data_IF_465997370952
#
_entry.id   IF_465997370952
#
_cell.length_a   1.000
_cell.length_b   1.000
_cell.length_c   1.000
_cell.angle_alpha   90.00
_cell.angle_beta   90.00
_cell.angle_gamma   90.00
#
_symmetry.space_group_name_H-M   'P 1'
#
loop_
_entity.id
_entity.type
_entity.pdbx_description
1 polymer ?
#
# COMPACT_ATOMS: atom_id res chain seq x y z
N UNK A 1 2.00 7.56 0.03
CA UNK A 1 1.60 8.76 -0.56
C UNK A 1 2.01 8.17 -2.53
N UNK A 2 0.29 8.31 -2.74
CA UNK A 2 0.20 7.22 -4.43
C UNK A 2 0.71 8.20 -6.02
N UNK A 3 0.76 9.90 -4.86
CA UNK A 3 1.35 10.53 -6.33
C UNK A 3 3.17 10.34 -6.56
N UNK A 4 3.44 9.50 -5.18
CA UNK A 4 4.87 9.44 -5.86
C UNK A 4 5.24 8.09 -6.44
N UNK A 5 4.05 7.27 -6.73
CA UNK A 5 4.37 6.01 -7.87
C UNK A 5 4.45 6.63 -9.24
N UNK A 6 5.71 5.58 -9.48
CA UNK A 6 6.00 5.90 -11.43
C UNK A 6 5.02 5.67 -12.04
N UNK A 7 3.84 4.55 -11.71
CA UNK A 7 2.91 4.02 -12.23
C UNK A 7 1.41 5.02 -12.75
N UNK A 8 1.58 5.79 -11.24
CA UNK A 8 0.69 6.64 -11.31
C UNK A 8 0.76 8.03 -12.23
N UNK A 9 2.43 8.32 -11.81
CA UNK A 9 2.79 9.78 -12.38
C UNK A 9 2.64 9.43 -13.80
N UNK A 10 2.96 8.31 -14.57
CA UNK A 10 3.18 7.87 -16.25
C UNK A 10 1.65 8.07 -17.01
N UNK A 11 0.23 8.32 -15.77
CA UNK A 11 -0.54 8.41 -15.92
C UNK A 11 -1.95 9.80 -16.03
N UNK A 12 -0.29 10.53 -15.10
CA UNK A 12 -1.36 11.85 -14.95
C UNK A 12 -1.03 13.42 -16.47
N UNK A 13 -1.84 14.12 -16.48
CA UNK A 13 -1.65 14.53 -17.21
C UNK A 13 -0.48 15.19 -17.64
N UNK A 14 0.36 15.61 -17.33
CA UNK A 14 1.91 16.05 -17.60
C UNK A 14 2.83 15.13 -17.23
N UNK A 15 2.85 13.52 -17.53
CA UNK A 15 4.16 12.70 -17.11
C UNK A 15 4.93 13.00 -18.14
N UNK A 16 6.12 12.70 -17.00
CA UNK A 16 7.69 13.04 -17.88
C UNK A 16 7.73 12.19 -18.88
N UNK A 17 8.47 13.32 -19.86
CA UNK A 17 8.77 12.63 -21.63
C UNK A 17 10.03 11.53 -21.20
N UNK A 18 9.57 10.50 -21.58
CA UNK A 18 10.49 9.22 -21.46
C UNK A 18 10.28 7.98 -20.33
N UNK A 19 9.36 8.56 -19.60
CA UNK A 19 8.67 7.58 -18.42
C UNK A 19 7.99 6.32 -19.11
N UNK A 20 7.48 5.43 -18.73
CA UNK A 20 6.32 4.05 -18.44
C UNK A 20 5.06 4.64 -19.05
N UNK A 21 4.65 3.81 -19.96
CA UNK A 21 3.40 4.24 -20.49
C UNK A 21 2.36 3.91 -19.76
N UNK A 22 1.45 4.54 -19.62
CA UNK A 22 0.34 4.71 -19.05
C UNK A 22 -1.03 3.70 -19.87
N UNK A 23 -1.03 2.86 -19.14
CA UNK A 23 -1.86 1.17 -19.36
C UNK A 23 -3.28 1.53 -19.10
N UNK A 24 -3.77 2.47 -17.99
CA UNK A 24 -5.06 2.99 -18.27
C UNK A 24 -5.65 4.13 -19.12
N UNK A 25 -6.62 3.80 -19.42
CA UNK A 25 -7.27 4.95 -20.78
C UNK A 25 -7.75 6.05 -19.85
N UNK A 26 -7.13 7.10 -20.71
CA UNK A 26 -7.59 8.23 -20.44
C UNK A 26 -8.50 9.36 -19.92
N UNK A 27 -8.74 9.57 -18.40
CA UNK A 27 -10.11 9.60 -17.41
C UNK A 27 -10.20 8.69 -16.55
N UNK A 28 -9.88 7.42 -16.85
CA UNK A 28 -10.23 6.03 -16.16
C UNK A 28 -9.38 6.40 -14.49
N UNK A 29 -8.18 7.10 -14.42
CA UNK A 29 -7.19 7.08 -13.27
C UNK A 29 -7.84 7.14 -11.92
N UNK A 30 -7.91 6.85 -11.11
CA UNK A 30 -8.62 7.40 -9.96
C UNK A 30 -8.03 8.31 -9.15
N UNK A 31 -8.54 8.79 -8.55
CA UNK A 31 -7.85 10.03 -7.44
C UNK A 31 -7.24 9.33 -6.41
N UNK A 32 -6.45 9.66 -5.62
CA UNK A 32 -5.40 9.72 -4.90
C UNK A 32 -6.35 9.55 -3.83
N UNK A 33 -7.42 10.12 -3.67
CA UNK A 33 -8.77 10.47 -2.31
C UNK A 33 -9.14 8.87 -2.42
N UNK A 34 -9.55 8.86 -4.08
CA UNK A 34 -10.99 7.51 -4.60
C UNK A 34 -9.94 6.89 -3.98
N UNK A 35 -8.74 5.93 -4.36
CA UNK A 35 -7.92 4.95 -3.70
C UNK A 35 -7.62 4.81 -1.94
N UNK A 36 -7.66 5.94 -1.48
CA UNK A 36 -7.29 6.16 -0.26
C UNK A 36 -8.80 5.36 0.74
N UNK A 37 -9.81 5.99 -0.43
CA UNK A 37 -11.40 5.82 0.32
C UNK A 37 -11.52 4.18 -0.20
N UNK A 38 -11.16 3.99 -1.08
CA UNK A 38 -10.87 2.47 -1.50
C UNK A 38 -10.45 1.23 -0.68
N UNK A 39 -9.22 1.65 -0.50
CA UNK A 39 -8.21 1.29 -0.30
C UNK A 39 -8.87 1.17 2.13
N UNK A 40 -9.30 1.79 2.77
CA UNK A 40 -10.00 2.14 3.31
C UNK A 40 -11.26 1.02 3.93
N UNK A 41 -12.00 0.85 2.57
CA UNK A 41 -13.19 0.35 2.97
C UNK A 41 -12.80 -1.20 2.82
N UNK A 42 -11.76 -1.53 1.91
CA UNK A 42 -11.54 -2.89 1.85
C UNK A 42 -10.75 -3.40 3.39
N UNK A 43 -10.52 -2.36 3.92
CA UNK A 43 -9.66 -2.84 5.24
C UNK A 43 -10.42 -3.50 6.47
N UNK A 44 -11.21 -2.49 6.40
CA UNK A 44 -12.77 -2.29 6.71
C UNK A 44 -13.20 -3.72 7.14
N UNK A 45 -13.69 -4.01 5.96
CA UNK A 45 -14.38 -5.66 5.49
C UNK A 45 -13.34 -6.68 5.67
N UNK A 46 -12.34 -6.67 5.66
CA UNK A 46 -10.99 -7.81 6.05
C UNK A 46 -11.52 -7.84 7.68
N UNK A 47 -11.36 -6.35 8.66
CA UNK A 47 -11.47 -6.20 9.74
C UNK A 47 -13.03 -6.98 10.54
N UNK A 48 -14.08 -6.57 9.53
CA UNK A 48 -14.74 -7.37 9.96
C UNK A 48 -14.86 -8.73 9.84
N UNK A 49 -14.52 -9.52 8.73
CA UNK A 49 -14.49 -10.96 8.46
C UNK A 49 -13.61 -11.90 9.66
N UNK A 50 -12.69 -11.29 9.47
CA UNK A 50 -11.34 -11.62 11.03
C UNK A 50 -12.30 -11.65 12.08
N UNK A 51 -13.34 -10.20 12.16
CA UNK A 51 -14.03 -10.73 13.61
C UNK A 51 -14.95 -11.55 13.73
N UNK A 52 -15.15 -12.30 12.91
CA UNK A 52 -16.81 -12.86 12.64
C UNK A 52 -16.15 -14.35 12.58
N UNK A 53 -14.84 -14.37 11.96
CA UNK A 53 -14.42 -16.21 11.97
C UNK A 53 -13.70 -16.07 13.41
N UNK A 54 -13.18 -15.14 14.17
CA UNK A 54 -12.54 -15.40 15.59
C UNK A 54 -10.54 -15.41 14.75
N UNK A 55 -10.37 -14.98 13.84
CA UNK A 55 -9.10 -14.38 13.43
C UNK A 55 -8.20 -13.86 14.03
N UNK A 56 -7.03 -13.79 13.82
CA UNK A 56 -6.19 -12.81 14.27
C UNK A 56 -5.77 -11.93 13.20
N UNK A 57 -6.10 -10.45 13.27
CA UNK A 57 -5.59 -9.62 12.17
C UNK A 57 -4.62 -8.81 12.22
N UNK A 58 -3.61 -9.01 11.31
CA UNK A 58 -2.31 -8.19 11.14
C UNK A 58 -2.21 -6.60 10.55
N UNK A 59 -2.92 -5.48 11.05
CA UNK A 59 -2.94 -4.48 10.52
C UNK A 59 -1.36 -4.45 9.68
N UNK A 60 -0.93 -4.16 8.80
CA UNK A 60 -0.01 -3.74 7.86
C UNK A 60 -0.65 -1.88 7.23
N UNK A 61 -1.99 -1.54 7.31
CA UNK A 61 -1.83 -0.38 7.26
C UNK A 61 -1.35 0.73 7.91
N UNK A 62 -0.09 0.08 7.85
CA UNK A 62 1.12 1.29 8.48
C UNK A 62 0.29 3.10 7.70
N UNK A 63 0.34 3.45 9.01
CA UNK A 63 0.28 5.26 9.12
C UNK A 63 1.19 5.58 7.92
N UNK A 64 0.49 6.78 7.25
CA UNK A 64 1.70 7.10 5.77
C UNK A 64 2.83 7.97 6.61
N UNK A 65 2.98 8.01 7.78
CA UNK A 65 3.64 8.63 8.86
C UNK A 65 4.84 7.74 8.99
N UNK A 66 4.71 6.71 9.25
CA UNK A 66 5.99 5.61 9.56
C UNK A 66 6.36 5.07 8.18
N UNK A 67 6.08 5.07 7.09
CA UNK A 67 6.88 5.05 5.65
C UNK A 67 7.27 5.94 5.57
N UNK A 68 6.76 7.29 5.12
CA UNK A 68 7.52 8.36 5.06
C UNK A 68 8.88 8.42 5.44
N UNK A 69 8.82 8.18 7.51
CA UNK A 69 10.17 7.90 7.80
C UNK A 69 10.99 6.67 7.43
N UNK A 70 10.97 5.97 6.73
CA UNK A 70 11.62 4.74 6.10
C UNK A 70 11.43 4.70 4.76
N UNK A 71 11.87 5.79 3.81
CA UNK A 71 11.96 5.82 2.69
C UNK A 71 12.68 3.97 1.88
N UNK A 72 13.33 3.66 2.62
CA UNK A 72 14.82 2.40 2.54
C UNK A 72 13.59 1.11 2.52
N UNK A 73 12.50 1.36 2.94
CA UNK A 73 11.17 0.46 3.02
C UNK A 73 10.40 -0.25 1.84
N UNK A 74 10.62 1.15 0.82
CA UNK A 74 9.94 1.18 -0.18
C UNK A 74 10.93 0.48 -1.58
N UNK A 75 10.43 -0.32 -2.18
CA UNK A 75 11.20 -0.55 -3.15
C UNK A 75 11.40 0.44 -4.77
N UNK A 76 12.29 0.36 -5.42
CA UNK A 76 12.76 1.46 -6.73
C UNK A 76 10.83 1.70 -7.90
N UNK A 77 10.31 0.93 -7.26
CA UNK A 77 9.07 1.03 -8.19
C UNK A 77 8.01 1.95 -7.16
N UNK A 78 8.26 2.23 -5.97
CA UNK A 78 8.12 3.11 -5.15
C UNK A 78 6.20 2.63 -4.79
N UNK A 79 5.95 1.39 -4.66
CA UNK A 79 5.07 0.46 -4.33
C UNK A 79 5.54 -0.57 -3.61
N UNK A 80 5.83 -1.47 -4.58
CA UNK A 80 6.27 -2.72 -3.57
C UNK A 80 7.19 -2.42 -2.14
N UNK A 81 7.10 -3.58 -0.83
CA UNK A 81 8.11 -3.26 0.05
C UNK A 81 9.42 -3.44 -0.98
N UNK A 82 10.76 -3.08 -0.55
CA UNK A 82 12.26 -3.81 -0.17
C UNK A 82 11.93 -4.83 0.54
N UNK A 83 13.67 -5.39 0.40
CA UNK A 83 13.81 -6.69 0.89
C UNK A 83 13.88 -6.23 2.70
N UNK A 84 14.12 -5.02 3.05
CA UNK A 84 13.93 -4.61 4.51
C UNK A 84 12.49 -4.31 4.78
N UNK A 85 11.65 -3.78 3.82
CA UNK A 85 10.50 -3.72 4.22
C UNK A 85 9.55 -4.96 4.55
N UNK A 86 10.09 -6.24 3.43
CA UNK A 86 9.27 -7.38 3.82
C UNK A 86 9.73 -7.96 5.21
N UNK A 87 10.96 -7.45 5.62
CA UNK A 87 11.63 -8.17 6.84
C UNK A 87 10.83 -6.98 7.82
N UNK A 88 10.49 -6.14 7.70
CA UNK A 88 9.86 -5.10 8.75
C UNK A 88 8.42 -6.03 8.50
N UNK A 89 7.37 -6.40 7.57
CA UNK A 89 6.03 -6.84 7.42
C UNK A 89 6.28 -8.68 8.39
N UNK A 90 7.45 -9.27 7.95
CA UNK A 90 7.13 -10.46 8.42
C UNK A 90 7.48 -10.12 10.25
N UNK A 91 8.32 -9.65 10.81
CA UNK A 91 8.26 -9.40 12.09
C UNK A 91 7.17 -8.96 13.02
N UNK A 92 6.16 -8.06 12.33
CA UNK A 92 4.90 -7.97 12.28
C UNK A 92 4.01 -9.08 12.50
N UNK A 93 4.23 -10.21 11.26
CA UNK A 93 3.49 -11.22 11.67
C UNK A 93 3.81 -12.15 13.13
N UNK A 94 5.06 -12.05 12.65
CA UNK A 94 5.91 -13.13 14.02
C UNK A 94 5.60 -12.49 15.39
N UNK A 95 4.94 -11.65 15.69
CA UNK A 95 4.65 -10.68 16.69
C UNK A 95 3.00 -11.04 17.10
N UNK A 96 2.44 -11.08 16.04
CA UNK A 96 1.13 -11.64 16.06
C UNK A 96 1.04 -12.96 16.36
N UNK A 97 1.57 -13.87 16.20
CA UNK A 97 1.46 -15.03 15.87
C UNK A 97 1.85 -15.93 17.59
N UNK A 98 3.13 -15.27 18.03
CA UNK A 98 3.36 -15.65 19.37
C UNK A 98 2.68 -14.90 20.37
N UNK A 99 1.07 -14.32 19.95
CA UNK A 99 0.66 -13.73 21.09
C UNK A 99 -0.58 -14.11 20.87
N UNK A 100 -1.27 -14.99 19.67
CA UNK A 100 -2.09 -15.54 19.84
C UNK A 100 -2.00 -17.01 20.51
N UNK A 101 -0.49 -18.10 20.14
CA UNK A 101 -0.45 -19.42 21.11
C UNK A 101 -0.17 -19.14 22.39
#
# INVERSE_FOLDING_TARGET
DLAQLPAYRACLPNAPTGGPTCLIPAGLMPTPQAVGAAVAGYNAAISDAATKEGATLVDLNLNDSQIAQHPEWISADGFHPSSQGYAVIAKQFEGAYRRAG
#
